data_IF_006799718946
#
_entry.id   IF_006799718946
#
_cell.length_a   1.000
_cell.length_b   1.000
_cell.length_c   1.000
_cell.angle_alpha   90.00
_cell.angle_beta   90.00
_cell.angle_gamma   90.00
#
_symmetry.space_group_name_H-M   'P 1'
#
loop_
_entity.id
_entity.type
_entity.pdbx_description
1 polymer ?
#
# COMPACT_ATOMS: atom_id res chain seq x y z
N UNK A 1 30.99 8.22 -32.52
CA UNK A 1 29.86 8.21 -33.21
C UNK A 1 28.85 7.18 -33.22
N UNK A 2 29.30 5.46 -33.83
CA UNK A 2 28.50 4.56 -33.50
C UNK A 2 28.51 4.12 -32.37
N UNK A 3 28.75 3.88 -31.00
CA UNK A 3 28.91 3.28 -29.42
C UNK A 3 27.68 4.60 -28.87
N UNK A 4 27.62 5.75 -29.36
CA UNK A 4 26.36 7.19 -29.09
C UNK A 4 25.26 6.53 -29.54
N UNK A 5 25.06 6.36 -30.66
CA UNK A 5 24.00 5.53 -31.60
C UNK A 5 23.36 4.20 -31.16
N UNK A 6 24.38 3.61 -30.77
CA UNK A 6 24.05 2.30 -30.33
C UNK A 6 23.20 2.13 -28.75
N UNK A 7 23.83 3.13 -27.59
CA UNK A 7 23.24 3.37 -26.68
C UNK A 7 22.27 4.01 -26.92
N UNK A 8 21.75 4.81 -27.59
CA UNK A 8 20.61 5.89 -27.96
C UNK A 8 19.54 4.58 -28.43
N UNK A 9 19.72 3.47 -29.51
CA UNK A 9 18.75 2.68 -30.21
C UNK A 9 18.64 2.00 -28.79
N UNK A 10 19.58 1.06 -27.86
CA UNK A 10 19.01 0.13 -26.87
C UNK A 10 18.43 1.03 -26.09
N UNK A 11 18.65 2.41 -25.59
CA UNK A 11 17.49 2.64 -24.56
C UNK A 11 15.99 2.89 -25.10
N UNK A 12 16.30 2.93 -26.30
CA UNK A 12 14.75 3.53 -27.21
C UNK A 12 14.25 2.36 -26.91
N UNK A 13 14.65 1.27 -27.26
CA UNK A 13 14.05 -0.12 -27.25
C UNK A 13 13.83 -0.84 -25.88
N UNK A 14 14.55 -0.32 -24.98
CA UNK A 14 14.15 -0.67 -23.12
C UNK A 14 12.71 0.03 -23.09
N UNK A 15 12.94 1.23 -23.58
CA UNK A 15 11.37 2.21 -22.80
C UNK A 15 10.33 2.01 -23.82
N UNK A 16 10.67 0.89 -24.79
CA UNK A 16 9.06 0.68 -25.76
C UNK A 16 8.88 -0.62 -24.92
N UNK A 17 9.73 -1.39 -24.38
CA UNK A 17 9.33 -2.90 -23.84
C UNK A 17 8.25 -2.70 -22.46
N UNK A 18 9.16 -1.24 -21.83
CA UNK A 18 7.95 -0.83 -20.56
C UNK A 18 6.95 -0.19 -20.62
N UNK A 19 6.10 0.20 -22.14
CA UNK A 19 5.11 0.26 -22.00
C UNK A 19 4.05 0.18 -22.31
N UNK A 20 3.06 0.19 -21.55
CA UNK A 20 1.78 -0.37 -21.06
C UNK A 20 0.61 -1.10 -21.78
N UNK A 21 1.05 -2.70 -21.93
CA UNK A 21 0.06 -2.69 -22.95
C UNK A 21 -0.91 -2.59 -22.25
N UNK A 22 -1.89 -2.85 -23.51
CA UNK A 22 -3.66 -2.44 -22.89
C UNK A 22 -3.75 -3.22 -21.97
N UNK A 23 -4.74 -1.85 -20.78
CA UNK A 23 -5.24 -2.09 -19.49
C UNK A 23 -5.88 -3.77 -19.43
N UNK A 24 -5.53 -4.41 -19.21
CA UNK A 24 -5.84 -5.65 -18.37
C UNK A 24 -5.22 -6.12 -17.22
N UNK A 25 -5.38 -5.56 -15.96
CA UNK A 25 -5.30 -5.79 -14.60
C UNK A 25 -3.93 -5.30 -14.09
N UNK A 26 -3.37 -4.28 -14.34
CA UNK A 26 -2.02 -3.78 -13.41
C UNK A 26 -2.70 -2.32 -12.84
N UNK A 27 -3.81 -2.27 -12.06
CA UNK A 27 -4.35 -1.48 -11.21
C UNK A 27 -4.96 -1.72 -10.33
N UNK A 28 -4.69 -2.11 -9.15
CA UNK A 28 -5.55 -2.41 -7.95
C UNK A 28 -5.99 -1.09 -7.03
N UNK A 29 -5.59 0.09 -7.55
CA UNK A 29 -5.95 1.44 -7.64
C UNK A 29 -7.01 2.05 -8.08
N UNK A 30 -7.49 1.63 -9.52
CA UNK A 30 -8.48 1.75 -10.64
C UNK A 30 -9.55 1.12 -9.76
N UNK A 31 -8.97 -0.17 -9.47
CA UNK A 31 -10.60 -1.10 -9.37
C UNK A 31 -11.20 -0.35 -7.49
N UNK A 32 -10.17 -0.13 -6.71
CA UNK A 32 -10.43 0.09 -5.29
C UNK A 32 -11.26 1.46 -5.33
N UNK A 33 -10.69 2.57 -6.10
CA UNK A 33 -11.36 3.59 -6.82
C UNK A 33 -12.70 3.81 -6.88
N UNK A 34 -12.86 2.86 -8.01
CA UNK A 34 -14.02 2.52 -8.99
C UNK A 34 -15.37 1.67 -8.09
N UNK A 35 -14.71 0.63 -7.29
CA UNK A 35 -15.66 -0.16 -6.08
C UNK A 35 -16.01 1.31 -5.07
N UNK A 36 -15.32 1.85 -4.21
CA UNK A 36 -15.50 2.99 -3.71
C UNK A 36 -16.57 3.86 -3.80
N UNK A 37 -16.52 4.72 -5.63
CA UNK A 37 -17.08 5.49 -6.04
C UNK A 37 -18.88 5.03 -6.13
N UNK A 38 -18.74 3.49 -6.76
CA UNK A 38 -20.02 2.98 -6.72
C UNK A 38 -20.38 2.56 -5.22
N UNK A 39 -19.61 2.59 -4.33
CA UNK A 39 -20.64 2.16 -2.60
C UNK A 39 -20.82 3.33 -2.44
N UNK A 40 -20.70 4.89 -2.69
CA UNK A 40 -21.31 5.93 -2.86
C UNK A 40 -22.91 6.36 -3.85
N UNK A 41 -23.37 5.63 -4.41
CA UNK A 41 -24.72 5.72 -4.62
C UNK A 41 -25.78 5.01 -3.95
N UNK A 42 -26.30 5.95 -2.86
CA UNK A 42 -27.34 6.12 -2.61
C UNK A 42 -27.47 6.37 -0.68
N UNK A 43 -28.23 7.86 -0.54
CA UNK A 43 -28.49 8.16 0.68
C UNK A 43 -27.02 8.69 1.65
N UNK A 44 -26.49 9.34 2.27
CA UNK A 44 -26.07 9.15 3.15
C UNK A 44 -26.03 9.10 4.63
N UNK A 45 -26.22 7.75 4.39
CA UNK A 45 -26.08 6.65 5.99
C UNK A 45 -24.58 6.53 6.06
N UNK A 46 -23.74 7.55 6.62
CA UNK A 46 -22.51 7.80 7.54
C UNK A 46 -22.23 6.49 8.19
N UNK A 47 -23.08 5.88 8.84
CA UNK A 47 -22.99 4.20 9.45
C UNK A 47 -22.38 3.31 8.77
N UNK A 48 -22.94 3.27 7.52
CA UNK A 48 -21.65 1.63 6.92
C UNK A 48 -20.75 2.26 6.61
N UNK A 49 -20.50 3.62 5.77
CA UNK A 49 -19.13 4.01 5.30
C UNK A 49 -18.04 4.07 5.69
N UNK A 50 -18.39 4.49 7.19
CA UNK A 50 -17.32 4.54 8.09
C UNK A 50 -16.86 3.19 8.73
N UNK A 51 -17.39 2.39 8.78
CA UNK A 51 -16.97 1.00 8.84
C UNK A 51 -16.11 0.55 8.58
N UNK A 52 -16.25 0.47 6.70
CA UNK A 52 -14.89 -0.42 5.96
C UNK A 52 -13.72 0.95 6.52
N UNK A 53 -13.86 1.78 6.49
CA UNK A 53 -12.40 2.94 6.56
C UNK A 53 -11.87 2.68 7.83
N UNK A 54 -12.52 2.69 9.04
CA UNK A 54 -12.18 2.36 10.40
C UNK A 54 -11.72 1.00 10.16
N UNK A 55 -11.91 -0.14 9.49
CA UNK A 55 -11.66 -1.77 9.68
C UNK A 55 -10.21 -1.66 8.50
N UNK A 56 -10.22 -0.43 7.63
CA UNK A 56 -9.01 -0.54 6.77
C UNK A 56 -7.49 0.21 7.90
N UNK A 57 -8.34 1.38 8.26
CA UNK A 57 -7.40 2.04 9.50
C UNK A 57 -6.96 1.31 10.77
N UNK A 58 -7.52 0.67 11.00
CA UNK A 58 -7.25 -0.73 12.27
C UNK A 58 -6.09 -1.38 11.92
N UNK A 59 -6.02 -1.83 10.80
CA UNK A 59 -4.60 -2.73 10.75
C UNK A 59 -3.63 -2.06 11.29
N UNK A 60 -2.85 -0.75 10.45
CA UNK A 60 -1.86 0.25 10.69
C UNK A 60 -1.20 0.37 12.25
N UNK A 61 -3.00 0.58 12.45
CA UNK A 61 -2.86 1.29 14.35
C UNK A 61 -2.86 -0.54 15.39
N UNK A 62 -3.04 -1.39 14.86
CA UNK A 62 -2.49 -2.65 15.47
C UNK A 62 -1.26 -3.00 15.53
N UNK A 63 -0.85 -3.07 14.10
CA UNK A 63 -0.02 -3.02 14.04
C UNK A 63 1.83 -2.35 13.98
N UNK A 64 1.23 -1.08 14.84
CA UNK A 64 1.86 -0.20 15.60
C UNK A 64 2.34 -0.73 17.16
N UNK A 65 0.67 -0.78 17.53
CA UNK A 65 0.77 -1.26 19.09
C UNK A 65 2.01 -2.14 19.47
N UNK A 66 1.44 -2.96 18.56
CA UNK A 66 2.22 -4.32 19.42
C UNK A 66 4.17 -4.69 18.69
N UNK A 67 3.79 -3.22 17.65
CA UNK A 67 5.45 -3.24 17.45
C UNK A 67 6.22 -2.78 19.36
N UNK A 68 5.41 -1.37 19.49
CA UNK A 68 5.77 -0.54 20.25
C UNK A 68 5.47 -1.52 21.76
N UNK A 69 4.72 -2.73 22.24
CA UNK A 69 4.60 -3.63 22.75
C UNK A 69 5.64 -4.05 22.99
N UNK A 70 5.86 -4.83 22.27
CA UNK A 70 7.26 -5.68 22.09
C UNK A 70 8.53 -4.81 22.18
N UNK A 71 8.73 -3.81 21.95
CA UNK A 71 9.39 -2.56 22.24
C UNK A 71 9.89 -3.15 23.41
N UNK A 72 8.86 -2.27 24.42
CA UNK A 72 8.64 -1.85 25.69
C UNK A 72 9.24 -2.98 26.36
N UNK A 73 8.74 -3.97 26.44
CA UNK A 73 8.99 -5.54 26.96
C UNK A 73 10.58 -5.80 26.91
N UNK A 74 10.95 -5.97 26.14
CA UNK A 74 12.48 -5.83 25.65
C UNK A 74 13.32 -4.71 26.46
N UNK A 75 13.13 -3.22 26.14
CA UNK A 75 13.74 -2.33 26.78
C UNK A 75 13.69 -2.03 28.12
N UNK A 76 12.73 -2.76 28.86
CA UNK A 76 12.39 -2.78 30.14
C UNK A 76 12.17 -3.78 30.98
N UNK A 77 13.12 -4.42 31.23
CA UNK A 77 13.14 -5.99 31.39
C UNK A 77 12.87 -6.13 33.43
N UNK A 78 11.90 -6.49 33.75
CA UNK A 78 11.80 -6.42 35.20
C UNK A 78 12.96 -7.45 35.48
N UNK A 79 13.76 -6.67 36.49
CA UNK A 79 14.57 -7.17 37.29
C UNK A 79 14.27 -8.61 37.75
N UNK A 80 14.74 -9.91 37.86
CA UNK A 80 14.12 -10.57 38.39
C UNK A 80 14.53 -10.42 40.02
N UNK A 81 13.11 -10.24 40.29
CA UNK A 81 13.41 -9.80 42.09
C UNK A 81 13.71 -11.52 42.44
N UNK A 82 15.17 -11.47 42.91
CA UNK A 82 15.62 -12.83 43.56
C UNK A 82 15.60 -12.84 45.16
N UNK A 83 14.69 -13.94 45.38
CA UNK A 83 14.99 -14.41 46.95
C UNK A 83 16.03 -14.58 47.62
#
# INVERSE_FOLDING_TARGET
MKKLLLILTINFVLLGFWAPSRAAAQCVMCKSQVEAARQEKDDYDVSGLNKGIVYMMTAPYILMGAIGFVWYRRTHPKRPANS
#
